data_IF_235614163660
#
_entry.id   IF_235614163660
#
_cell.length_a   1.000
_cell.length_b   1.000
_cell.length_c   1.000
_cell.angle_alpha   90.00
_cell.angle_beta   90.00
_cell.angle_gamma   90.00
#
_symmetry.space_group_name_H-M   'P 1'
#
loop_
_entity.id
_entity.type
_entity.pdbx_description
1 polymer ?
#
# COMPACT_ATOMS: atom_id res chain seq x y z
N UNK A 1 29.43 -39.90 -13.33
CA UNK A 1 29.83 -38.55 -13.09
C UNK A 1 28.68 -37.21 -12.25
N UNK A 2 29.44 -37.05 -11.11
CA UNK A 2 28.34 -36.24 -10.17
C UNK A 2 28.72 -34.72 -11.00
N UNK A 3 27.85 -34.14 -11.32
CA UNK A 3 28.07 -32.32 -11.71
C UNK A 3 28.16 -31.46 -10.52
N UNK A 4 28.95 -30.43 -10.27
CA UNK A 4 29.00 -29.65 -9.33
C UNK A 4 28.27 -28.45 -9.71
N UNK A 5 27.84 -27.75 -8.07
CA UNK A 5 27.01 -26.86 -8.45
C UNK A 5 27.53 -25.62 -9.26
N UNK A 6 26.64 -24.94 -9.87
CA UNK A 6 27.32 -23.34 -10.89
C UNK A 6 25.83 -22.86 -10.84
N UNK A 7 26.41 -21.07 -10.91
CA UNK A 7 25.73 -20.30 -11.31
C UNK A 7 26.62 -19.64 -13.11
N UNK A 8 25.39 -19.01 -12.96
CA UNK A 8 25.86 -17.96 -14.15
C UNK A 8 24.53 -16.74 -14.39
N UNK A 9 24.78 -15.31 -14.87
CA UNK A 9 24.10 -14.32 -14.36
C UNK A 9 23.55 -13.87 -16.16
N UNK A 10 22.28 -14.07 -16.35
CA UNK A 10 21.74 -13.33 -17.81
C UNK A 10 21.39 -11.74 -16.90
N UNK A 11 22.05 -10.95 -17.53
CA UNK A 11 21.67 -9.11 -17.34
C UNK A 11 21.94 -8.78 -18.59
N UNK A 12 20.57 -7.97 -18.79
CA UNK A 12 20.39 -7.30 -19.76
C UNK A 12 20.25 -5.77 -19.64
N UNK A 13 20.82 -4.82 -20.52
CA UNK A 13 20.78 -3.68 -20.52
C UNK A 13 19.84 -2.81 -22.26
N UNK A 14 18.72 -2.41 -21.24
CA UNK A 14 17.43 -1.32 -22.72
C UNK A 14 17.35 -3.21 -23.85
N UNK A 15 16.97 -4.31 -23.00
CA UNK A 15 16.55 -5.72 -23.85
C UNK A 15 17.98 -6.07 -24.27
N UNK A 16 18.81 -5.66 -24.88
CA UNK A 16 20.26 -6.44 -25.30
C UNK A 16 20.70 -6.93 -24.16
N UNK A 17 21.57 -7.82 -24.24
CA UNK A 17 22.65 -8.40 -23.07
C UNK A 17 23.65 -7.11 -23.21
N UNK A 18 23.62 -6.79 -21.86
CA UNK A 18 24.11 -5.83 -20.74
C UNK A 18 26.00 -6.02 -21.31
N UNK A 19 26.48 -6.60 -21.76
CA UNK A 19 27.41 -6.92 -23.04
C UNK A 19 27.20 -8.35 -23.65
N UNK A 20 27.70 -8.98 -24.85
CA UNK A 20 27.60 -9.76 -25.46
C UNK A 20 28.96 -10.72 -24.77
N UNK A 21 29.85 -9.56 -24.10
CA UNK A 21 30.73 -10.25 -23.48
C UNK A 21 31.38 -9.94 -22.20
N UNK A 22 29.88 -9.49 -21.01
CA UNK A 22 30.43 -9.14 -19.76
C UNK A 22 30.11 -9.97 -18.87
N UNK A 23 29.04 -10.95 -19.26
CA UNK A 23 28.72 -12.38 -18.23
C UNK A 23 30.34 -12.25 -17.25
N UNK A 24 31.26 -12.81 -17.62
CA UNK A 24 32.71 -13.50 -17.35
C UNK A 24 33.73 -12.25 -16.48
N UNK A 25 33.26 -11.09 -16.73
CA UNK A 25 33.72 -9.90 -16.46
C UNK A 25 32.99 -9.28 -14.79
N UNK A 26 31.75 -9.78 -14.49
CA UNK A 26 30.96 -9.66 -12.77
C UNK A 26 31.26 -10.31 -12.02
N UNK A 27 31.99 -9.27 -11.02
CA UNK A 27 32.75 -9.80 -10.00
C UNK A 27 31.67 -10.24 -9.12
N UNK A 28 30.87 -9.36 -9.13
CA UNK A 28 29.57 -9.40 -7.93
C UNK A 28 28.09 -8.74 -8.70
N UNK A 29 26.91 -9.36 -8.47
CA UNK A 29 25.25 -8.82 -8.12
C UNK A 29 24.71 -8.68 -7.10
N UNK A 30 24.28 -7.90 -6.28
CA UNK A 30 23.81 -7.85 -5.43
C UNK A 30 22.22 -7.15 -5.63
N UNK A 31 21.38 -8.23 -5.20
CA UNK A 31 19.99 -8.37 -5.76
C UNK A 31 19.26 -8.15 -4.12
N UNK A 32 18.44 -6.73 -3.92
CA UNK A 32 17.20 -6.53 -2.62
C UNK A 32 16.06 -6.61 -2.94
N UNK A 33 15.57 -7.62 -2.17
CA UNK A 33 13.89 -7.17 -2.46
C UNK A 33 13.30 -6.90 -0.98
N UNK A 34 12.62 -5.66 -1.30
CA UNK A 34 11.76 -5.25 0.00
C UNK A 34 10.14 -5.09 -0.18
N UNK A 35 9.99 -5.66 1.33
CA UNK A 35 8.54 -6.12 1.54
C UNK A 35 7.53 -4.15 1.37
N UNK A 36 8.16 -3.75 1.52
CA UNK A 36 7.79 -2.57 2.06
C UNK A 36 8.45 -1.38 2.34
N UNK A 37 8.68 0.28 2.07
CA UNK A 37 9.25 1.26 2.68
C UNK A 37 10.32 1.67 1.16
N UNK A 38 11.16 0.89 0.99
CA UNK A 38 12.19 0.80 -0.01
C UNK A 38 11.80 -0.08 -1.39
N UNK A 39 12.75 0.54 -2.60
CA UNK A 39 12.28 0.31 -3.45
C UNK A 39 13.17 -1.07 -3.27
N UNK A 40 12.67 -1.85 -4.43
CA UNK A 40 13.99 -3.03 -4.84
C UNK A 40 14.67 -2.86 -5.81
N UNK A 41 16.25 -3.18 -4.91
CA UNK A 41 18.05 -2.71 -5.75
C UNK A 41 18.53 -3.77 -6.89
N UNK A 42 19.04 -3.24 -7.60
CA UNK A 42 20.29 -3.93 -7.92
C UNK A 42 21.37 -3.62 -8.33
N UNK A 43 22.93 -3.80 -7.34
CA UNK A 43 23.84 -3.54 -7.64
C UNK A 43 25.13 -4.42 -8.61
N UNK A 44 25.82 -3.92 -9.48
CA UNK A 44 26.51 -4.82 -9.94
C UNK A 44 28.09 -4.76 -9.90
N UNK A 45 28.86 -5.13 -9.76
CA UNK A 45 30.29 -5.07 -9.56
C UNK A 45 30.66 -5.81 -10.90
N UNK A 46 31.76 -5.09 -11.76
CA UNK A 46 32.46 -5.33 -13.15
C UNK A 46 33.47 -5.10 -13.05
N UNK A 47 34.54 -6.19 -13.39
CA UNK A 47 36.08 -5.84 -13.32
C UNK A 47 36.02 -5.19 -14.59
N UNK A 48 36.83 -3.51 -14.08
CA UNK A 48 36.50 -2.93 -15.26
C UNK A 48 38.04 -2.69 -16.11
N UNK A 49 38.84 -3.93 -15.88
CA UNK A 49 40.53 -3.68 -16.24
C UNK A 49 40.87 -3.48 -18.42
N UNK A 50 39.48 -4.14 -18.69
CA UNK A 50 39.76 -4.44 -20.15
C UNK A 50 39.60 -3.10 -20.42
N UNK A 51 40.28 -2.45 -21.50
CA UNK A 51 40.59 -1.27 -22.17
C UNK A 51 38.90 -0.88 -23.03
N UNK A 52 38.09 -1.88 -22.91
CA UNK A 52 36.91 -1.54 -23.44
C UNK A 52 35.84 -0.82 -22.66
N UNK A 53 36.12 -0.94 -21.67
CA UNK A 53 35.47 0.17 -20.48
C UNK A 53 36.00 1.30 -20.35
N UNK A 54 37.29 1.54 -21.04
CA UNK A 54 37.63 3.15 -20.51
C UNK A 54 37.50 3.68 -22.14
N UNK A 55 37.57 2.74 -23.41
CA UNK A 55 37.64 3.42 -24.95
C UNK A 55 36.86 2.92 -25.65
N UNK A 56 35.79 2.05 -25.11
CA UNK A 56 34.17 1.72 -25.55
C UNK A 56 32.88 2.00 -25.05
N UNK A 57 32.41 1.60 -24.11
CA UNK A 57 30.62 1.65 -24.30
C UNK A 57 31.03 1.85 -22.53
N UNK A 58 29.93 2.88 -22.56
CA UNK A 58 29.37 2.90 -20.76
C UNK A 58 28.43 3.43 -20.24
N UNK A 59 27.74 2.52 -19.36
CA UNK A 59 26.11 2.74 -19.11
C UNK A 59 26.02 3.87 -19.02
N UNK A 60 24.88 4.24 -19.62
CA UNK A 60 23.97 5.59 -19.41
C UNK A 60 22.92 5.45 -18.35
N UNK A 61 22.88 6.99 -17.15
CA UNK A 61 21.42 6.80 -16.51
C UNK A 61 20.12 6.79 -17.02
N UNK A 62 19.27 6.10 -16.54
CA UNK A 62 18.15 5.77 -17.05
C UNK A 62 17.35 4.94 -18.18
N UNK A 63 18.34 4.14 -18.39
CA UNK A 63 18.43 2.44 -18.92
C UNK A 63 18.23 1.91 -17.82
N UNK A 64 17.39 0.96 -18.82
CA UNK A 64 16.68 -0.38 -18.44
C UNK A 64 17.58 -1.72 -17.99
N UNK A 65 17.76 -2.49 -16.06
CA UNK A 65 18.84 -3.34 -16.67
C UNK A 65 17.73 -4.49 -16.14
N UNK A 66 17.83 -5.75 -16.61
CA UNK A 66 16.89 -6.92 -16.18
C UNK A 66 17.98 -7.79 -15.74
N UNK A 67 17.76 -8.24 -14.42
CA UNK A 67 18.88 -9.30 -14.47
C UNK A 67 18.06 -10.68 -13.98
N UNK A 68 18.98 -11.95 -14.21
CA UNK A 68 18.22 -13.16 -13.90
C UNK A 68 19.69 -13.65 -13.48
N UNK A 69 19.56 -14.77 -12.40
CA UNK A 69 20.44 -15.75 -11.27
C UNK A 69 20.04 -17.27 -11.89
N UNK A 70 21.11 -18.01 -12.80
CA UNK A 70 20.59 -19.33 -13.32
C UNK A 70 21.86 -20.26 -12.39
N UNK A 71 20.58 -21.16 -11.43
CA UNK A 71 21.15 -21.93 -10.96
C UNK A 71 21.25 -23.41 -11.68
N UNK A 72 22.42 -24.31 -11.64
CA UNK A 72 22.02 -25.24 -12.31
C UNK A 72 22.89 -26.40 -11.41
N UNK A 73 22.55 -27.64 -10.94
CA UNK A 73 22.11 -28.90 -9.94
C UNK A 73 22.82 -28.54 -8.57
N UNK A 74 21.60 -27.72 -8.56
CA UNK A 74 21.86 -26.96 -6.58
C UNK A 74 21.56 -27.94 -5.48
N UNK A 75 19.82 -27.93 -5.90
CA UNK A 75 19.88 -29.42 -4.84
C UNK A 75 19.81 -30.75 -5.17
N UNK A 76 19.87 -30.52 -6.61
CA UNK A 76 19.53 -32.33 -6.97
C UNK A 76 20.12 -32.31 -8.62
N UNK A 77 21.30 -33.41 -9.44
CA UNK A 77 21.59 -33.28 -10.25
C UNK A 77 20.25 -33.09 -11.51
N UNK A 78 20.88 -31.95 -12.24
CA UNK A 78 20.51 -32.00 -13.79
C UNK A 78 19.38 -30.38 -12.89
N UNK A 79 19.05 -30.43 -11.97
CA UNK A 79 18.13 -29.20 -11.56
C UNK A 79 18.96 -27.80 -12.13
N UNK A 80 17.65 -27.38 -12.71
CA UNK A 80 17.78 -25.90 -13.16
C UNK A 80 16.80 -25.04 -12.29
N UNK A 81 17.48 -24.21 -11.83
CA UNK A 81 16.69 -22.77 -11.37
C UNK A 81 16.88 -21.31 -11.50
N UNK A 82 15.78 -20.95 -11.79
CA UNK A 82 15.92 -18.94 -12.23
C UNK A 82 15.43 -18.20 -11.19
N UNK A 83 16.09 -17.31 -10.78
CA UNK A 83 15.46 -16.33 -9.90
C UNK A 83 15.22 -15.02 -11.16
N UNK A 84 14.28 -14.19 -11.28
CA UNK A 84 13.91 -13.30 -11.72
C UNK A 84 14.41 -12.28 -10.95
N UNK A 85 15.37 -11.52 -11.25
CA UNK A 85 16.10 -10.38 -10.01
C UNK A 85 14.52 -9.29 -10.04
N UNK A 86 14.25 -9.28 -11.52
CA UNK A 86 13.19 -7.60 -11.84
C UNK A 86 13.47 -6.74 -12.79
N UNK A 87 13.56 -6.00 -13.30
CA UNK A 87 13.49 -5.01 -13.64
C UNK A 87 13.42 -3.48 -12.79
N UNK A 88 14.80 -2.86 -13.23
CA UNK A 88 15.38 -1.75 -12.58
C UNK A 88 15.73 -0.63 -13.83
N UNK A 89 15.81 1.18 -13.22
CA UNK A 89 15.69 1.86 -13.95
C UNK A 89 17.53 2.04 -13.34
N UNK A 90 18.32 2.55 -14.38
CA UNK A 90 19.73 2.38 -13.92
C UNK A 90 20.00 3.51 -13.46
N UNK A 91 20.28 4.41 -12.20
CA UNK A 91 20.29 5.61 -11.33
C UNK A 91 21.85 5.82 -11.26
N UNK A 92 22.83 5.06 -10.76
CA UNK A 92 24.13 5.19 -10.25
C UNK A 92 25.04 4.02 -11.61
N UNK A 93 26.07 5.07 -11.47
CA UNK A 93 27.33 4.27 -12.02
C UNK A 93 28.58 5.21 -11.56
N UNK A 94 29.38 3.97 -11.10
CA UNK A 94 30.76 4.49 -10.57
C UNK A 94 32.02 3.89 -11.00
N UNK A 95 32.33 4.48 -11.41
CA UNK A 95 33.92 3.96 -11.47
C UNK A 95 35.11 4.50 -10.76
N UNK A 96 36.02 3.32 -10.52
CA UNK A 96 37.11 3.62 -9.77
C UNK A 96 38.62 2.71 -10.71
N UNK A 97 39.51 3.89 -10.62
CA UNK A 97 40.12 3.20 -11.15
C UNK A 97 41.44 3.03 -8.79
N UNK A 98 42.53 1.52 -9.71
CA UNK A 98 42.86 0.65 -8.58
C UNK A 98 42.53 0.76 -7.62
N UNK A 99 41.99 -0.36 -7.57
CA UNK A 99 41.57 -1.46 -8.69
C UNK A 99 40.75 -0.84 -9.60
N UNK A 100 40.74 -0.99 -10.33
CA UNK A 100 39.56 -0.89 -12.06
C UNK A 100 38.42 -1.23 -12.09
N UNK A 101 37.09 -0.80 -11.27
CA UNK A 101 35.80 -1.56 -11.36
C UNK A 101 35.11 -0.78 -11.89
N UNK A 102 33.60 -1.52 -12.55
CA UNK A 102 32.89 -0.19 -12.51
C UNK A 102 32.19 -0.97 -11.81
N UNK A 103 30.76 0.10 -11.42
CA UNK A 103 29.91 -0.29 -10.30
C UNK A 103 28.45 0.19 -10.96
N UNK A 104 27.60 -0.49 -11.08
CA UNK A 104 26.11 -0.16 -11.52
C UNK A 104 25.16 -0.15 -10.86
N UNK A 105 24.35 0.69 -10.51
CA UNK A 105 22.82 0.17 -9.47
C UNK A 105 21.74 0.23 -9.92
N UNK A 106 21.18 0.31 -9.76
CA UNK A 106 19.33 0.29 -10.37
C UNK A 106 17.93 -0.04 -9.30
N UNK A 107 17.27 0.76 -9.23
CA UNK A 107 15.94 0.43 -8.69
C UNK A 107 15.01 0.32 -9.54
N UNK A 108 13.96 -0.40 -8.60
CA UNK A 108 12.72 -0.73 -9.30
C UNK A 108 11.75 0.47 -9.31
N UNK A 109 11.62 1.51 -8.42
CA UNK A 109 10.55 3.00 -9.08
C UNK A 109 11.19 3.47 -9.89
N UNK A 110 10.44 3.93 -10.79
CA UNK A 110 10.78 4.88 -12.14
C UNK A 110 11.09 6.27 -11.98
N UNK A 111 12.27 5.77 -12.05
CA UNK A 111 13.46 7.28 -11.42
C UNK A 111 13.97 7.67 -12.38
N UNK A 112 13.33 7.18 -13.96
CA UNK A 112 13.40 7.93 -15.41
C UNK A 112 12.18 9.20 -15.49
N UNK A 113 11.20 9.03 -14.31
CA UNK A 113 10.21 10.05 -14.89
C UNK A 113 9.97 10.74 -13.31
N UNK A 114 8.61 11.88 -13.46
CA UNK A 114 8.15 12.93 -12.14
C UNK A 114 7.23 11.81 -11.34
N UNK A 115 7.29 10.64 -11.34
CA UNK A 115 6.71 9.93 -10.02
C UNK A 115 7.36 10.35 -9.06
N UNK A 116 8.93 10.85 -8.34
CA UNK A 116 9.11 11.10 -7.29
C UNK A 116 9.44 12.65 -7.21
N UNK A 117 9.44 13.09 -8.62
CA UNK A 117 10.24 14.45 -8.78
C UNK A 117 9.68 15.95 -8.93
N UNK A 118 8.10 15.84 -9.12
CA UNK A 118 7.63 16.83 -9.49
C UNK A 118 6.20 16.91 -8.67
N UNK A 119 6.75 18.09 -7.95
CA UNK A 119 5.36 18.50 -6.77
C UNK A 119 4.55 18.45 -7.47
N UNK A 120 3.09 18.65 -6.40
CA UNK A 120 1.63 18.54 -6.83
C UNK A 120 0.64 18.98 -5.87
N UNK A 121 -0.17 19.94 -6.03
CA UNK A 121 -1.23 20.35 -5.52
C UNK A 121 -2.25 19.95 -6.25
N UNK A 122 -3.26 18.85 -5.29
CA UNK A 122 -4.24 18.16 -5.81
C UNK A 122 -5.05 17.88 -4.93
N UNK A 123 -6.49 18.10 -5.13
CA UNK A 123 -7.45 17.76 -3.98
C UNK A 123 -8.16 16.35 -4.87
N UNK A 124 -7.71 15.53 -3.69
CA UNK A 124 -8.34 14.38 -4.41
C UNK A 124 -10.03 14.44 -3.62
N UNK A 125 -11.23 14.04 -4.05
CA UNK A 125 -12.81 14.36 -4.05
C UNK A 125 -13.36 12.86 -4.54
N UNK A 126 -14.17 12.61 -3.39
CA UNK A 126 -15.27 11.37 -3.76
C UNK A 126 -14.65 10.22 -4.72
N UNK A 127 -13.59 9.79 -3.86
CA UNK A 127 -12.66 8.73 -4.96
C UNK A 127 -12.24 7.52 -3.97
N UNK A 128 -11.39 6.82 -4.06
CA UNK A 128 -11.01 5.65 -3.30
C UNK A 128 -9.49 5.63 -3.38
N UNK A 129 -8.52 5.29 -2.39
CA UNK A 129 -7.20 4.80 -2.70
C UNK A 129 -6.93 4.12 -4.09
N UNK A 130 -7.46 2.94 -4.67
CA UNK A 130 -7.70 1.93 -5.49
C UNK A 130 -7.92 3.26 -6.52
N UNK A 131 -8.84 3.81 -7.06
CA UNK A 131 -8.61 5.24 -7.81
C UNK A 131 -7.69 6.35 -8.19
N UNK A 132 -7.48 6.69 -7.04
CA UNK A 132 -6.08 7.07 -6.84
C UNK A 132 -5.18 6.25 -7.56
N UNK A 133 -4.52 5.21 -6.91
CA UNK A 133 -3.49 4.95 -7.67
C UNK A 133 -3.20 3.94 -9.16
N UNK A 134 -4.49 4.25 -9.67
CA UNK A 134 -4.90 3.63 -10.59
C UNK A 134 -4.41 4.98 -11.81
N UNK A 135 -4.94 6.38 -11.44
CA UNK A 135 -4.65 7.41 -12.01
C UNK A 135 -3.11 7.66 -11.92
N UNK A 136 -2.98 7.57 -10.52
CA UNK A 136 -1.10 8.14 -10.86
C UNK A 136 -0.57 7.01 -11.43
N UNK A 137 -0.76 5.78 -11.48
CA UNK A 137 0.10 4.15 -12.15
C UNK A 137 -0.14 4.89 -13.76
N UNK A 138 -1.38 5.30 -14.44
CA UNK A 138 -1.71 5.70 -15.67
C UNK A 138 -0.75 6.76 -15.93
N UNK A 139 -0.95 7.89 -15.22
CA UNK A 139 0.12 8.99 -15.85
C UNK A 139 1.56 8.97 -15.86
N UNK A 140 2.02 7.36 -15.48
CA UNK A 140 3.46 7.25 -15.81
C UNK A 140 3.80 5.77 -16.33
N UNK A 141 2.61 5.77 -17.09
CA UNK A 141 2.33 4.46 -18.11
C UNK A 141 2.69 2.74 -17.12
N UNK A 142 2.54 2.54 -15.95
CA UNK A 142 2.53 1.86 -14.91
C UNK A 142 1.36 0.97 -14.79
N UNK A 143 1.98 -0.17 -15.24
CA UNK A 143 0.91 -1.37 -14.78
C UNK A 143 0.18 -1.02 -13.17
N UNK A 144 -1.03 -1.57 -12.73
CA UNK A 144 -1.70 -1.33 -11.49
C UNK A 144 -2.30 -2.63 -11.55
N UNK A 145 -2.09 -2.90 -10.08
CA UNK A 145 -2.30 -4.30 -9.32
C UNK A 145 -2.81 -3.73 -7.99
N UNK A 146 -4.16 -4.29 -7.59
CA UNK A 146 -4.58 -4.15 -5.90
C UNK A 146 -5.04 -5.08 -5.18
N UNK A 147 -4.26 -5.63 -4.58
CA UNK A 147 -4.52 -7.57 -3.52
C UNK A 147 -4.82 -6.43 -1.98
N UNK A 148 -5.81 -5.74 -1.60
CA UNK A 148 -6.65 -5.55 -0.81
C UNK A 148 -7.76 -5.17 -0.45
N UNK A 149 -8.34 -4.43 0.57
CA UNK A 149 -9.81 -4.09 0.35
C UNK A 149 -9.78 -2.41 -0.32
N UNK A 150 -10.97 -1.97 -0.81
CA UNK A 150 -10.39 -0.57 -1.07
C UNK A 150 -11.35 0.19 -0.21
N UNK A 151 -10.92 1.89 0.00
CA UNK A 151 -11.42 2.60 1.30
C UNK A 151 -11.61 4.04 0.55
N UNK A 152 -13.06 4.26 0.68
CA UNK A 152 -13.26 5.28 0.46
C UNK A 152 -12.55 6.99 0.88
N UNK A 153 -12.17 7.80 -0.34
CA UNK A 153 -11.78 9.11 0.38
C UNK A 153 -12.63 10.12 -0.21
N UNK A 154 -13.16 10.78 0.64
CA UNK A 154 -14.60 11.63 0.60
C UNK A 154 -13.42 12.94 0.04
N UNK A 155 -12.35 13.81 0.95
CA UNK A 155 -11.46 14.57 0.27
C UNK A 155 -10.61 14.32 0.43
N UNK A 156 -9.25 14.43 0.22
CA UNK A 156 -7.88 14.40 0.56
C UNK A 156 -7.18 15.42 -0.04
N UNK A 157 -5.86 15.88 0.12
CA UNK A 157 -5.22 17.44 -0.12
C UNK A 157 -3.31 15.93 -0.54
N UNK A 158 -3.32 15.90 -1.60
CA UNK A 158 -1.97 15.95 -2.29
C UNK A 158 -1.65 17.09 -1.91
N UNK A 159 -0.40 17.11 -1.42
CA UNK A 159 1.05 18.17 -1.26
C UNK A 159 1.64 17.18 -1.29
N UNK A 160 3.03 17.47 -2.44
CA UNK A 160 4.12 16.96 -2.88
C UNK A 160 3.87 15.30 -4.07
N UNK A 161 5.17 14.65 -4.35
CA UNK A 161 5.43 13.74 -5.19
C UNK A 161 4.23 12.92 -5.23
N UNK A 162 3.60 12.78 -6.59
CA UNK A 162 2.53 11.45 -6.24
C UNK A 162 3.24 9.65 -5.45
N UNK A 163 4.78 10.14 -5.52
CA UNK A 163 5.30 8.61 -5.10
C UNK A 163 5.28 8.83 -3.54
N UNK A 164 5.12 10.03 -2.49
CA UNK A 164 5.43 10.07 -1.41
C UNK A 164 3.98 10.17 -0.83
N UNK A 165 2.91 11.04 -1.86
CA UNK A 165 1.29 11.03 -1.28
C UNK A 165 1.06 9.77 -1.70
N UNK A 166 1.05 9.12 -2.34
CA UNK A 166 0.52 7.88 -2.34
C UNK A 166 0.73 6.96 -1.67
N UNK A 167 2.29 6.65 -1.22
CA UNK A 167 2.71 5.83 -0.26
C UNK A 167 2.04 6.16 1.17
N UNK A 168 2.25 7.54 1.15
CA UNK A 168 1.59 7.74 2.62
C UNK A 168 0.31 7.46 2.95
N UNK A 169 -0.59 8.04 1.95
CA UNK A 169 -2.16 7.28 1.95
C UNK A 169 -2.23 5.75 2.01
N UNK A 170 -1.75 5.26 1.40
CA UNK A 170 -1.36 3.40 1.57
C UNK A 170 -1.37 3.12 3.26
N UNK A 171 -0.03 3.84 3.83
CA UNK A 171 0.37 3.33 4.90
C UNK A 171 -1.02 3.80 5.36
N UNK A 172 -1.26 4.79 5.47
CA UNK A 172 -2.42 5.28 6.35
C UNK A 172 -3.40 4.44 7.09
N UNK A 173 -4.18 3.63 6.14
CA UNK A 173 -5.13 2.46 5.70
C UNK A 173 -3.84 1.19 5.96
N UNK A 174 -3.00 0.80 6.30
CA UNK A 174 -2.56 -0.43 6.81
C UNK A 174 -2.02 -1.34 5.42
N UNK A 175 -1.81 -0.39 4.23
CA UNK A 175 -1.43 -0.75 2.92
C UNK A 175 -0.01 -0.46 2.66
N UNK A 176 0.33 -1.40 1.79
CA UNK A 176 2.19 -1.33 1.78
C UNK A 176 2.04 -0.79 -0.32
N UNK A 177 2.81 0.11 -0.46
CA UNK A 177 2.92 0.17 -1.39
C UNK A 177 4.41 -0.38 -2.13
N UNK A 178 4.36 -1.24 -3.49
CA UNK A 178 5.50 -1.67 -3.98
C UNK A 178 5.43 -0.73 -5.58
N UNK A 179 6.73 -0.66 -6.11
CA UNK A 179 7.00 -0.47 -7.17
C UNK A 179 8.23 -1.90 -8.23
N UNK A 180 7.48 -1.89 -9.00
CA UNK A 180 8.38 -3.18 -9.64
C UNK A 180 7.84 -2.95 -11.32
N UNK A 181 9.01 -3.61 -11.90
CA UNK A 181 8.54 -4.24 -12.94
C UNK A 181 8.12 -3.34 -14.10
N UNK A 182 7.53 -1.85 -13.84
CA UNK A 182 6.91 -1.20 -14.54
C UNK A 182 5.72 -0.69 -14.07
N UNK A 183 5.11 -2.03 -12.77
CA UNK A 183 3.98 -1.99 -11.98
C UNK A 183 3.98 -1.27 -10.42
N UNK A 184 3.06 -0.73 -10.33
CA UNK A 184 2.46 -0.20 -8.98
C UNK A 184 1.68 -1.53 -8.37
N UNK A 185 2.08 -1.58 -7.33
CA UNK A 185 1.51 -2.96 -6.33
C UNK A 185 1.46 -2.41 -5.07
N UNK A 186 -0.20 -2.50 -4.59
CA UNK A 186 -0.44 -2.18 -3.61
C UNK A 186 -1.05 -3.78 -2.69
N UNK A 187 -0.87 -3.94 -1.51
CA UNK A 187 -1.32 -5.11 -0.98
C UNK A 187 -1.25 -4.78 0.40
N UNK A 188 -2.09 -5.42 1.59
CA UNK A 188 -2.38 -5.62 3.06
C UNK A 188 -1.42 -6.79 3.60
N UNK A 189 -0.69 -6.05 4.35
CA UNK A 189 0.55 -6.45 4.57
C UNK A 189 -0.17 -7.31 5.93
N UNK A 190 -1.06 -7.44 6.46
CA UNK A 190 -1.59 -8.11 7.89
C UNK A 190 -2.54 -9.70 7.12
N UNK A 191 -2.67 -9.05 5.69
CA UNK A 191 -3.91 -10.38 4.83
C UNK A 191 -2.60 -11.30 4.35
N UNK A 192 -1.05 -10.83 4.35
CA UNK A 192 -0.44 -11.50 3.68
C UNK A 192 0.48 -12.54 5.08
N UNK A 193 0.32 -11.47 6.03
CA UNK A 193 0.91 -12.34 7.56
C UNK A 193 0.10 -13.62 7.80
N UNK A 194 -1.15 -13.54 7.26
CA UNK A 194 -1.81 -14.68 7.37
C UNK A 194 -1.54 -15.76 6.13
N UNK A 195 -1.22 -16.12 5.12
CA UNK A 195 -0.55 -16.76 4.51
C UNK A 195 0.19 -17.45 4.55
N UNK A 196 0.41 -18.90 4.57
CA UNK A 196 1.28 -20.34 5.13
C UNK A 196 2.31 -19.80 4.31
N UNK A 197 3.38 -20.07 5.56
CA UNK A 197 4.98 -20.40 5.37
C UNK A 197 5.26 -21.00 3.99
N UNK A 198 6.25 -20.40 3.16
CA UNK A 198 6.41 -20.70 1.60
C UNK A 198 7.34 -21.62 1.65
N UNK A 199 8.20 -21.76 2.96
CA UNK A 199 9.54 -22.60 3.08
C UNK A 199 9.66 -22.48 4.43
N UNK A 200 10.24 -23.65 5.41
CA UNK A 200 10.70 -24.15 6.54
C UNK A 200 12.54 -23.88 6.60
N UNK A 201 12.47 -23.47 7.11
CA UNK A 201 14.24 -23.35 7.44
C UNK A 201 14.29 -23.83 9.15
N UNK A 202 15.80 -24.97 9.17
CA UNK A 202 15.98 -25.54 9.84
C UNK A 202 17.32 -24.72 10.44
N UNK A 203 17.61 -24.86 11.70
CA UNK A 203 18.82 -24.32 12.17
C UNK A 203 20.12 -24.86 11.76
N UNK A 204 20.34 -25.86 11.31
CA UNK A 204 21.24 -26.84 10.70
C UNK A 204 21.53 -26.60 9.47
N UNK A 205 20.58 -25.47 8.73
CA UNK A 205 20.46 -24.98 7.10
C UNK A 205 20.78 -23.43 7.51
N UNK A 206 20.97 -23.10 8.79
CA UNK A 206 21.28 -21.85 8.20
C UNK A 206 22.84 -21.36 8.32
N UNK A 207 23.40 -20.65 8.18
CA UNK A 207 24.79 -20.46 8.38
C UNK A 207 25.42 -19.87 9.12
N UNK A 208 26.06 -20.72 10.32
CA UNK A 208 27.01 -20.32 11.79
C UNK A 208 27.03 -18.80 11.57
N UNK A 209 26.46 -18.37 12.52
CA UNK A 209 27.00 -16.71 13.02
C UNK A 209 26.39 -16.02 12.06
N UNK A 210 25.55 -16.37 11.32
CA UNK A 210 24.57 -15.25 10.12
C UNK A 210 23.55 -14.73 11.65
N UNK A 211 22.85 -15.75 11.90
CA UNK A 211 21.89 -15.69 13.02
C UNK A 211 22.01 -14.86 13.98
N UNK A 212 20.57 -13.85 14.00
CA UNK A 212 20.12 -12.56 14.85
C UNK A 212 18.53 -12.55 15.19
N UNK A 213 18.82 -12.38 16.52
CA UNK A 213 17.39 -12.14 16.94
C UNK A 213 16.72 -11.12 17.90
N UNK A 214 16.33 -9.77 17.67
CA UNK A 214 16.26 -8.80 18.32
C UNK A 214 14.19 -8.67 18.77
N UNK A 215 14.27 -7.99 20.48
CA UNK A 215 12.90 -7.74 20.20
C UNK A 215 12.97 -6.48 21.54
N UNK A 216 12.18 -5.47 21.13
CA UNK A 216 12.01 -3.93 21.94
C UNK A 216 10.66 -3.99 22.45
N UNK A 217 10.61 -3.11 23.42
CA UNK A 217 9.67 -2.91 24.21
C UNK A 217 8.71 -1.72 23.50
N UNK A 218 9.56 -0.77 22.85
CA UNK A 218 9.38 0.35 22.33
C UNK A 218 8.27 -0.39 20.56
N UNK A 219 7.15 -0.04 20.78
CA UNK A 219 6.24 -0.78 19.25
C UNK A 219 5.09 -1.71 20.08
N UNK A 220 5.42 -2.30 21.18
CA UNK A 220 4.42 -3.20 21.85
C UNK A 220 3.31 -2.97 22.59
N UNK A 221 2.52 -2.28 21.19
CA UNK A 221 0.98 -1.28 21.61
C UNK A 221 -0.03 -2.52 22.13
N UNK A 222 -0.81 -2.69 22.68
CA UNK A 222 -2.66 -3.08 23.32
C UNK A 222 -3.39 -2.86 23.13
N UNK A 223 -3.31 -1.41 22.74
CA UNK A 223 -4.39 -0.72 21.80
C UNK A 223 -4.00 0.88 21.59
N UNK A 224 -5.21 1.46 21.51
CA UNK A 224 -4.65 3.04 20.81
C UNK A 224 -6.25 3.92 20.86
N UNK A 225 -6.24 5.01 20.44
CA UNK A 225 -7.35 6.00 20.35
C UNK A 225 -6.92 7.04 19.06
N UNK A 226 -7.59 7.11 18.51
CA UNK A 226 -7.80 8.39 17.53
C UNK A 226 -8.67 9.12 17.77
N UNK A 227 -8.47 10.03 17.86
CA UNK A 227 -9.09 11.76 17.75
C UNK A 227 -9.33 12.30 16.58
N UNK A 228 -10.81 12.71 16.09
CA UNK A 228 -10.80 13.84 14.85
C UNK A 228 -11.78 14.66 15.14
N UNK A 229 -12.10 15.92 14.53
CA UNK A 229 -13.15 16.87 14.80
C UNK A 229 -13.96 16.47 13.82
N UNK A 230 -15.16 16.22 13.74
CA UNK A 230 -16.24 16.05 12.91
C UNK A 230 -16.95 17.68 12.37
N UNK A 231 -16.13 18.25 11.88
CA UNK A 231 -16.35 19.72 11.25
C UNK A 231 -17.79 20.64 11.29
N UNK A 232 -18.42 19.08 10.42
CA UNK A 232 -19.91 19.81 10.15
C UNK A 232 -20.88 19.77 11.33
N UNK A 233 -20.23 18.76 12.62
CA UNK A 233 -20.90 19.17 14.01
C UNK A 233 -20.57 19.40 15.08
N UNK A 234 -19.09 19.91 14.67
CA UNK A 234 -18.25 20.96 15.62
C UNK A 234 -18.13 19.96 16.61
N UNK A 235 -17.97 18.94 16.71
CA UNK A 235 -17.82 18.30 18.08
C UNK A 235 -16.33 17.27 17.84
N UNK A 236 -15.45 17.03 18.86
CA UNK A 236 -14.47 16.25 18.76
C UNK A 236 -14.62 14.47 19.13
N UNK A 237 -14.24 13.52 18.51
CA UNK A 237 -14.82 12.50 18.60
C UNK A 237 -13.65 11.33 18.66
N UNK A 238 -13.36 10.88 19.80
CA UNK A 238 -12.58 9.70 19.95
C UNK A 238 -13.03 8.25 19.42
N UNK A 239 -12.20 7.10 18.73
CA UNK A 239 -12.70 6.16 18.52
C UNK A 239 -11.32 5.27 19.34
N UNK A 240 -11.39 4.49 19.73
CA UNK A 240 -10.53 3.44 20.77
C UNK A 240 -11.04 2.05 19.94
N UNK A 241 -9.13 1.43 20.04
CA UNK A 241 -9.20 -0.29 20.06
C UNK A 241 -8.50 -0.44 20.94
N UNK A 242 -8.69 -1.88 21.15
CA UNK A 242 -8.15 -2.34 21.91
C UNK A 242 -7.84 -1.87 23.51
N UNK A 243 -6.82 -1.87 24.15
CA UNK A 243 -6.66 -1.26 25.58
C UNK A 243 -5.56 -1.37 26.63
N UNK A 244 -5.56 -1.39 27.60
CA UNK A 244 -4.35 -1.41 28.38
C UNK A 244 -3.25 -0.30 28.64
N UNK A 245 -2.00 -0.99 29.36
CA UNK A 245 -1.27 0.40 29.54
C UNK A 245 -0.16 1.25 28.88
N UNK A 246 -0.33 0.47 27.45
CA UNK A 246 0.94 0.87 26.31
C UNK A 246 -0.33 1.26 25.01
N UNK A 247 -0.85 2.35 25.21
CA UNK A 247 -1.74 2.97 24.16
C UNK A 247 -0.85 3.93 23.53
N UNK A 248 -1.25 3.73 21.78
CA UNK A 248 -1.17 5.07 20.88
C UNK A 248 -1.82 5.73 20.36
N UNK A 249 -1.92 7.50 20.73
CA UNK A 249 -2.69 7.91 20.17
C UNK A 249 -2.50 8.57 18.56
N UNK A 250 -3.54 8.61 17.73
CA UNK A 250 -3.48 9.00 16.73
C UNK A 250 -4.11 10.21 16.37
N UNK A 251 -3.54 11.86 15.63
CA UNK A 251 -4.42 12.13 15.53
C UNK A 251 -4.45 12.81 13.69
N UNK A 252 -5.48 12.60 13.13
CA UNK A 252 -5.84 13.02 11.52
C UNK A 252 -6.95 13.35 10.97
N UNK A 253 -7.26 13.38 10.01
CA UNK A 253 -8.97 13.64 9.28
C UNK A 253 -9.37 12.03 9.25
N UNK A 254 -10.69 11.97 9.85
CA UNK A 254 -11.40 10.82 9.17
C UNK A 254 -12.77 11.33 8.96
N UNK A 255 -13.48 10.82 8.33
CA UNK A 255 -14.90 10.80 8.13
C UNK A 255 -16.11 9.93 8.42
N UNK A 256 -15.72 9.37 9.34
CA UNK A 256 -16.28 8.37 10.46
C UNK A 256 -15.24 8.22 11.31
N UNK A 257 -15.88 6.86 12.13
CA UNK A 257 -15.86 6.61 13.35
C UNK A 257 -15.57 4.89 12.54
N UNK A 258 -15.38 4.33 11.52
CA UNK A 258 -15.17 2.90 10.86
C UNK A 258 -13.88 3.96 9.86
N UNK A 259 -13.64 4.90 9.39
CA UNK A 259 -12.93 5.35 8.50
C UNK A 259 -11.57 5.14 9.86
N UNK A 260 -11.82 6.21 10.80
CA UNK A 260 -10.57 6.25 12.64
C UNK A 260 -10.75 4.86 12.63
N UNK A 261 -11.08 3.77 12.92
CA UNK A 261 -10.70 2.87 13.19
C UNK A 261 -10.15 1.83 12.42
N UNK A 262 -10.26 2.04 11.12
CA UNK A 262 -9.27 1.27 10.15
C UNK A 262 -7.61 2.18 9.99
N UNK A 263 -7.77 3.52 10.37
CA UNK A 263 -6.30 4.15 10.19
C UNK A 263 -5.91 3.68 11.62
N UNK A 264 -6.57 3.56 12.77
CA UNK A 264 -5.77 3.22 14.16
C UNK A 264 -5.20 2.01 13.81
N UNK A 265 -6.19 0.66 13.81
CA UNK A 265 -5.42 -0.19 13.20
C UNK A 265 -4.36 -0.46 12.41
N UNK A 266 -4.50 0.51 11.18
CA UNK A 266 -3.24 0.23 10.49
C UNK A 266 -2.30 1.03 11.23
N UNK A 267 -2.13 2.08 11.76
CA UNK A 267 -0.85 2.36 12.64
C UNK A 267 -0.52 1.60 13.87
N UNK A 268 -1.45 0.96 14.90
CA UNK A 268 -1.08 -0.08 15.48
C UNK A 268 -0.27 -1.15 15.29
N UNK A 269 -1.24 -1.79 14.07
CA UNK A 269 -0.10 -3.24 13.37
C UNK A 269 1.38 -2.63 12.93
N UNK A 270 1.01 -1.32 12.23
CA UNK A 270 3.04 -0.61 11.51
C UNK A 270 3.31 -1.00 12.59
N UNK A 271 3.14 -0.07 14.08
CA UNK A 271 4.28 -0.04 14.98
C UNK A 271 4.47 -0.70 15.71
N UNK A 272 3.48 -2.41 15.77
CA UNK A 272 4.22 -3.28 16.38
C UNK A 272 4.76 -4.16 15.56
N UNK A 273 4.74 -4.04 14.06
CA UNK A 273 5.30 -5.25 13.29
C UNK A 273 7.45 -3.98 13.48
N UNK A 274 8.19 -5.35 13.21
CA UNK A 274 9.40 -4.91 13.67
C UNK A 274 9.70 -5.17 14.97
N UNK A 275 8.63 -4.85 15.66
CA UNK A 275 8.96 -5.57 17.60
C UNK A 275 9.64 -6.37 18.21
N UNK A 276 9.56 -7.74 17.03
CA UNK A 276 10.08 -9.32 17.07
C UNK A 276 11.08 -8.92 15.29
N UNK A 277 12.45 -8.48 15.59
CA UNK A 277 13.02 -9.03 14.47
C UNK A 277 14.09 -10.10 14.09
N UNK A 278 14.03 -10.63 12.87
CA UNK A 278 15.21 -11.73 12.95
C UNK A 278 15.97 -11.29 11.54
N UNK A 279 17.31 -12.27 11.57
CA UNK A 279 17.99 -12.15 10.43
C UNK A 279 18.74 -13.09 10.52
N UNK A 280 18.70 -14.02 9.83
CA UNK A 280 19.32 -15.58 9.22
C UNK A 280 20.44 -14.91 7.75
N UNK A 281 21.14 -15.95 7.44
CA UNK A 281 21.75 -16.14 6.24
C UNK A 281 21.79 -17.56 5.54
N UNK A 282 21.17 -18.23 4.50
CA UNK A 282 21.60 -19.55 3.65
C UNK A 282 22.26 -19.64 2.45
N UNK A 283 23.00 -20.22 1.77
CA UNK A 283 23.57 -20.51 0.83
C UNK A 283 23.11 -20.51 -0.68
N UNK A 284 21.97 -19.68 -0.54
CA UNK A 284 21.10 -19.60 -1.90
C UNK A 284 19.87 -20.10 -1.43
N UNK A 285 18.86 -19.12 -1.79
CA UNK A 285 17.66 -19.60 -1.74
C UNK A 285 16.93 -18.78 -3.27
N UNK A 286 16.01 -19.63 -3.74
CA UNK A 286 15.46 -19.88 -5.18
C UNK A 286 13.72 -19.57 -5.15
N UNK A 287 12.84 -19.64 -3.89
CA UNK A 287 12.04 -19.52 -3.64
C UNK A 287 11.16 -18.48 -2.75
N UNK A 288 12.09 -17.93 -2.10
CA UNK A 288 11.12 -17.14 -0.83
C UNK A 288 11.58 -15.51 -1.65
N UNK A 289 10.47 -15.15 -1.60
CA UNK A 289 10.50 -13.46 -2.23
C UNK A 289 9.88 -12.73 -0.42
N UNK A 290 10.44 -10.99 -0.59
CA UNK A 290 10.22 -10.20 0.61
C UNK A 290 8.26 -10.33 0.34
N UNK A 291 7.63 -10.41 1.68
CA UNK A 291 6.25 -10.12 1.52
C UNK A 291 5.92 -11.79 1.89
N UNK A 292 6.63 -12.77 1.84
CA UNK A 292 6.28 -14.08 1.84
C UNK A 292 5.92 -14.32 3.34
N UNK A 293 5.74 -15.16 3.59
CA UNK A 293 6.16 -15.97 5.09
C UNK A 293 7.25 -17.42 5.43
N UNK A 294 7.92 -17.40 5.72
CA UNK A 294 8.59 -18.66 6.35
C UNK A 294 8.18 -19.08 7.52
N UNK A 295 8.79 -20.40 8.06
CA UNK A 295 9.03 -20.65 9.23
C UNK A 295 10.82 -21.17 9.73
N UNK A 296 10.51 -21.67 11.02
CA UNK A 296 12.04 -21.70 11.65
C UNK A 296 11.85 -22.63 12.49
N UNK A 297 12.86 -23.60 12.54
CA UNK A 297 12.54 -25.02 13.11
C UNK A 297 14.32 -25.24 13.99
N UNK A 298 14.23 -25.81 15.43
CA UNK A 298 15.77 -25.72 15.56
C UNK A 298 16.26 -24.80 16.77
N UNK A 299 15.60 -23.95 16.74
CA UNK A 299 15.46 -22.72 17.94
C UNK A 299 14.92 -22.85 19.33
N UNK A 300 14.24 -23.53 19.30
CA UNK A 300 12.98 -23.43 20.87
C UNK A 300 11.97 -22.22 20.76
N UNK A 301 12.35 -21.75 21.72
CA UNK A 301 11.09 -20.76 21.93
C UNK A 301 11.24 -19.70 20.55
N UNK A 302 12.58 -19.48 19.42
CA UNK A 302 12.17 -18.74 18.45
C UNK A 302 11.98 -19.73 17.37
N UNK A 303 11.48 -20.58 17.56
CA UNK A 303 10.53 -21.97 16.01
C UNK A 303 9.38 -20.66 16.19
N UNK A 304 9.12 -21.13 14.93
CA UNK A 304 8.04 -19.92 14.24
C UNK A 304 7.66 -19.77 13.44
N UNK A 305 6.57 -18.99 12.26
CA UNK A 305 6.17 -18.02 11.43
C UNK A 305 6.74 -17.15 11.27
N UNK A 306 7.40 -16.02 10.55
CA UNK A 306 8.09 -15.13 10.80
C UNK A 306 7.79 -14.41 8.96
N UNK A 307 7.37 -13.41 9.16
CA UNK A 307 6.90 -12.37 7.57
C UNK A 307 8.51 -11.88 7.17
N UNK A 308 8.82 -12.45 6.04
CA UNK A 308 9.88 -11.92 5.16
C UNK A 308 10.38 -10.22 5.07
N UNK A 309 10.79 -9.30 5.59
CA UNK A 309 10.44 -7.84 5.62
C UNK A 309 11.74 -7.59 4.34
N UNK A 310 12.65 -8.20 4.42
CA UNK A 310 13.47 -8.11 3.14
C UNK A 310 14.19 -9.59 2.68
N UNK A 311 15.01 -9.87 1.52
CA UNK A 311 15.27 -10.80 0.92
C UNK A 311 16.88 -10.00 0.43
N UNK A 312 17.79 -9.83 0.17
CA UNK A 312 19.24 -9.84 -0.14
C UNK A 312 20.02 -11.03 -0.72
N UNK A 313 19.30 -11.37 -2.32
CA UNK A 313 20.54 -12.49 -2.33
C UNK A 313 21.89 -11.48 -3.10
N UNK A 314 23.20 -12.27 -2.63
CA UNK A 314 24.72 -12.36 -3.42
C UNK A 314 25.18 -12.98 -4.16
N UNK A 315 25.24 -12.59 -5.30
CA UNK A 315 26.16 -13.20 -6.32
C UNK A 315 27.61 -13.18 -6.44
N UNK A 316 28.60 -13.97 -6.23
CA UNK A 316 30.09 -13.81 -6.25
C UNK A 316 30.50 -14.99 -6.97
N UNK A 317 32.23 -15.07 -6.58
CA UNK A 317 32.71 -16.19 -7.00
C UNK A 317 32.45 -17.14 -6.08
N UNK A 318 32.46 -16.66 -4.77
CA UNK A 318 31.99 -17.53 -3.89
C UNK A 318 30.91 -18.27 -3.61
N UNK A 319 30.20 -18.41 -4.41
CA UNK A 319 28.35 -18.94 -5.11
C UNK A 319 27.72 -17.95 -4.35
N UNK A 320 25.92 -18.40 -4.12
CA UNK A 320 25.18 -17.20 -3.70
C UNK A 320 24.81 -17.70 -3.04
N UNK A 321 24.43 -16.85 -2.27
CA UNK A 321 24.65 -16.59 -0.97
C UNK A 321 23.01 -15.37 -0.50
N UNK A 322 21.74 -16.09 0.39
CA UNK A 322 20.68 -15.37 0.87
C UNK A 322 20.76 -15.04 1.81
N UNK A 323 20.50 -13.76 2.18
CA UNK A 323 20.25 -13.13 3.58
C UNK A 323 18.83 -12.58 3.64
N UNK A 324 17.98 -12.87 4.85
CA UNK A 324 16.63 -12.67 4.98
C UNK A 324 16.72 -11.93 6.43
N UNK A 325 15.98 -10.64 6.10
CA UNK A 325 15.32 -10.01 7.34
C UNK A 325 13.91 -10.10 7.71
N UNK A 326 13.30 -10.32 8.75
CA UNK A 326 12.43 -10.97 9.04
C UNK A 326 11.83 -10.13 10.46
N UNK A 327 10.16 -9.90 10.26
CA UNK A 327 9.26 -9.25 11.27
C UNK A 327 8.81 -10.69 12.26
N UNK A 328 8.66 -11.29 13.74
CA UNK A 328 7.53 -11.77 14.10
C UNK A 328 5.89 -11.18 13.58
N UNK A 329 5.53 -12.41 13.58
CA UNK A 329 3.84 -12.55 13.61
C UNK A 329 3.07 -11.99 14.86
N UNK A 330 2.58 -11.50 15.30
CA UNK A 330 1.78 -11.17 16.35
C UNK A 330 0.05 -10.94 16.06
N UNK A 331 -0.26 -11.33 16.77
CA UNK A 331 -1.64 -11.00 17.15
C UNK A 331 -2.15 -9.57 16.26
N UNK A 332 -3.09 -9.56 15.38
CA UNK A 332 -3.59 -8.16 14.55
C UNK A 332 -4.53 -6.88 15.18
N UNK A 333 -4.81 -6.09 14.93
CA UNK A 333 -5.49 -5.50 15.55
C UNK A 333 -6.51 -4.91 14.13
N UNK A 334 -8.18 -5.44 14.70
CA UNK A 334 -9.24 -5.50 13.36
C UNK A 334 -10.08 -4.28 13.63
N UNK A 335 -10.41 -3.30 12.72
CA UNK A 335 -11.64 -2.57 12.59
C UNK A 335 -12.62 -2.86 13.11
N UNK A 336 -13.05 -4.20 13.49
CA UNK A 336 -14.34 -4.64 14.06
C UNK A 336 -14.16 -4.91 15.77
N UNK A 337 -12.70 -4.84 16.17
CA UNK A 337 -12.31 -5.76 17.61
C UNK A 337 -12.90 -4.13 18.58
N UNK A 338 -13.45 -3.05 17.52
CA UNK A 338 -13.96 -1.83 18.30
C UNK A 338 -14.66 -1.78 18.99
N UNK A 339 -14.17 -2.08 20.36
CA UNK A 339 -14.85 -2.77 21.77
C UNK A 339 -15.02 -1.16 22.71
N UNK A 340 -14.24 0.52 22.16
CA UNK A 340 -13.89 1.58 22.51
C UNK A 340 -15.31 2.25 22.27
N UNK A 341 -15.46 2.65 23.84
CA UNK A 341 -16.76 4.25 23.12
C UNK A 341 -16.45 4.85 23.00
N UNK A 342 -17.68 5.27 21.62
CA UNK A 342 -17.56 6.72 21.16
C UNK A 342 -17.64 7.60 22.29
N UNK A 343 -16.06 8.56 22.66
CA UNK A 343 -17.05 9.32 23.26
C UNK A 343 -16.76 10.77 22.11
N UNK A 344 -17.90 11.39 22.55
CA UNK A 344 -18.33 12.70 21.63
C UNK A 344 -18.21 13.97 22.92
N UNK A 345 -17.00 14.94 22.66
CA UNK A 345 -17.02 16.43 23.39
C UNK A 345 -17.54 16.67 22.93
N UNK A 346 -18.50 17.64 23.05
CA UNK A 346 -18.91 19.05 23.03
C UNK A 346 -17.85 19.58 23.33
N UNK A 347 -17.94 21.05 22.63
CA UNK A 347 -17.05 22.01 22.98
C UNK A 347 -16.95 23.08 24.21
N UNK A 348 -16.54 22.72 25.48
CA UNK A 348 -16.79 23.19 26.16
C UNK A 348 -16.57 24.81 25.84
N UNK A 349 -17.19 26.06 26.75
CA UNK A 349 -16.86 27.49 26.07
C UNK A 349 -15.33 27.72 25.71
N UNK A 350 -14.99 28.63 25.17
CA UNK A 350 -13.26 28.85 24.48
C UNK A 350 -12.82 29.36 25.35
N UNK A 351 -11.16 28.70 25.85
CA UNK A 351 -10.37 29.72 26.79
C UNK A 351 -9.45 30.32 25.75
N UNK A 352 -10.13 31.41 25.16
CA UNK A 352 -9.95 32.76 24.00
C UNK A 352 -8.15 32.73 24.06
N UNK A 353 -7.57 31.68 22.96
CA UNK A 353 -6.64 31.62 22.23
C UNK A 353 -7.38 31.61 20.89
N UNK A 354 -7.02 32.54 19.88
CA UNK A 354 -7.02 32.61 18.72
C UNK A 354 -6.40 32.00 17.63
N UNK A 355 -6.20 30.85 17.47
CA UNK A 355 -5.70 30.64 15.61
C UNK A 355 -6.04 31.22 14.93
N UNK A 356 -5.05 32.00 14.21
CA UNK A 356 -5.88 32.20 12.83
C UNK A 356 -5.32 31.28 11.63
N UNK A 357 -6.34 30.47 10.95
CA UNK A 357 -6.06 29.61 10.15
C UNK A 357 -6.73 30.30 8.46
N UNK A 358 -6.33 30.79 7.71
CA UNK A 358 -6.22 31.42 6.48
C UNK A 358 -7.40 30.68 5.65
N UNK A 359 -8.22 29.86 5.93
CA UNK A 359 -9.45 28.74 5.33
C UNK A 359 -10.72 29.32 5.07
N UNK A 360 -11.39 31.03 5.66
CA UNK A 360 -12.19 31.44 5.49
C UNK A 360 -11.87 32.14 4.11
N UNK A 361 -12.41 31.59 3.22
CA UNK A 361 -13.32 32.00 2.11
C UNK A 361 -13.99 30.85 1.19
N UNK A 362 -15.44 30.70 1.66
CA UNK A 362 -16.47 30.12 0.85
C UNK A 362 -15.96 29.76 -0.44
N UNK A 363 -16.91 28.93 -1.16
CA UNK A 363 -17.40 29.01 -2.74
C UNK A 363 -18.25 27.93 -3.24
N UNK A 364 -19.80 28.71 -3.46
CA UNK A 364 -20.83 27.79 -4.09
C UNK A 364 -20.44 27.20 -5.58
N UNK A 365 -20.06 26.29 -5.65
CA UNK A 365 -19.98 25.17 -6.95
C UNK A 365 -20.08 24.00 -7.10
N UNK A 366 -21.60 23.59 -5.80
CA UNK A 366 -21.99 22.46 -6.67
C UNK A 366 -23.16 22.06 -7.08
N UNK A 367 -23.17 23.30 -8.04
CA UNK A 367 -24.74 23.25 -8.85
C UNK A 367 -24.40 22.80 -10.40
N UNK A 368 -23.03 21.76 -10.91
CA UNK A 368 -23.05 21.78 -11.99
C UNK A 368 -22.54 20.41 -12.43
N UNK A 369 -23.14 19.24 -11.92
CA UNK A 369 -23.05 17.55 -12.05
C UNK A 369 -24.45 16.46 -11.66
N UNK A 370 -25.30 17.47 -12.09
CA UNK A 370 -26.36 16.33 -12.49
C UNK A 370 -26.92 16.48 -14.05
N UNK A 371 -26.49 15.84 -15.21
CA UNK A 371 -27.21 16.36 -16.24
C UNK A 371 -27.45 14.59 -17.36
N UNK A 372 -28.02 13.58 -16.66
CA UNK A 372 -27.67 12.21 -17.14
C UNK A 372 -28.80 11.61 -16.74
N UNK A 373 -29.48 11.34 -15.29
CA UNK A 373 -30.54 10.40 -14.64
C UNK A 373 -31.62 11.50 -14.10
N UNK A 374 -32.21 12.68 -14.90
CA UNK A 374 -33.35 12.94 -14.57
C UNK A 374 -33.45 13.23 -12.91
N UNK A 375 -32.94 13.26 -12.05
CA UNK A 375 -33.57 13.12 -10.55
C UNK A 375 -32.58 14.64 -10.23
N UNK A 376 -33.34 15.67 -9.85
CA UNK A 376 -33.11 16.97 -9.28
C UNK A 376 -32.79 16.54 -7.45
N UNK A 377 -31.54 17.29 -6.73
CA UNK A 377 -31.74 17.46 -5.86
C UNK A 377 -32.95 17.86 -4.84
N UNK A 378 -33.83 17.65 -4.31
CA UNK A 378 -35.00 18.00 -2.83
C UNK A 378 -35.95 17.69 -4.27
N UNK A 379 -36.02 16.91 -5.32
CA UNK A 379 -37.08 16.45 -5.82
C UNK A 379 -38.16 15.22 -5.48
N UNK A 380 -39.57 15.74 -4.82
CA UNK A 380 -40.37 14.93 -4.36
C UNK A 380 -40.45 13.46 -5.50
N UNK A 381 -40.60 12.65 -4.73
CA UNK A 381 -41.00 11.10 -5.09
C UNK A 381 -41.73 10.20 -4.46
N UNK A 382 -42.62 10.11 -5.21
CA UNK A 382 -43.19 8.55 -4.43
C UNK A 382 -42.97 7.27 -4.28
N UNK A 383 -43.03 6.59 -3.08
CA UNK A 383 -42.57 5.28 -3.07
C UNK A 383 -43.66 4.46 -2.49
N UNK A 384 -43.73 3.59 -3.63
CA UNK A 384 -44.76 2.37 -3.12
C UNK A 384 -44.28 1.05 -3.14
N UNK A 385 -44.73 0.78 -2.01
CA UNK A 385 -43.35 -0.68 -1.29
C UNK A 385 -41.94 -0.75 -1.90
N UNK A 386 -41.32 0.21 -2.04
CA UNK A 386 -40.04 0.21 -2.60
C UNK A 386 -39.49 -0.41 -1.77
N UNK A 387 -38.42 -1.30 -2.67
CA UNK A 387 -37.09 -1.74 -1.83
C UNK A 387 -36.07 -0.80 -1.25
N UNK A 388 -35.74 -0.57 0.32
CA UNK A 388 -34.86 -0.07 0.55
C UNK A 388 -33.85 -0.32 1.06
N UNK A 389 -32.05 0.31 0.61
CA UNK A 389 -31.07 -0.02 1.32
C UNK A 389 -30.34 0.41 2.26
N UNK A 390 -29.56 0.02 2.49
CA UNK A 390 -28.82 0.94 3.58
C UNK A 390 -27.01 1.44 2.51
N UNK A 391 -27.18 0.82 1.60
CA UNK A 391 -26.01 1.48 0.28
C UNK A 391 -25.92 1.20 -1.16
N UNK A 392 -25.63 1.82 -1.73
CA UNK A 392 -25.92 1.79 -3.15
C UNK A 392 -25.57 0.35 -3.43
N UNK A 393 -24.71 -0.19 -2.97
CA UNK A 393 -24.07 -1.58 -3.14
C UNK A 393 -24.31 -2.85 -2.42
N UNK A 394 -25.13 -2.66 -1.59
CA UNK A 394 -25.91 -3.88 -0.57
C UNK A 394 -27.11 -5.13 -1.38
N UNK A 395 -26.37 -5.78 -1.42
CA UNK A 395 -27.19 -7.15 -1.81
C UNK A 395 -28.28 -7.30 -1.33
N UNK A 396 -28.73 -7.42 0.09
CA UNK A 396 -30.04 -7.41 0.40
C UNK A 396 -30.70 -6.17 0.70
N UNK A 397 -31.97 -5.82 1.05
CA UNK A 397 -32.48 -4.98 1.57
C UNK A 397 -32.83 -4.61 2.91
N UNK A 398 -32.60 -3.79 3.04
CA UNK A 398 -32.96 -3.52 5.03
C UNK A 398 -34.77 -3.24 5.04
N UNK A 399 -35.12 -2.99 3.99
CA UNK A 399 -37.10 -2.88 4.47
C UNK A 399 -37.87 -2.35 3.12
N UNK A 400 -38.84 -1.90 3.19
CA UNK A 400 -39.56 -1.25 2.03
C UNK A 400 -40.41 -0.56 2.35
N UNK A 401 -40.71 0.69 1.46
CA UNK A 401 -41.17 1.91 2.14
C UNK A 401 -42.13 1.97 1.49
N UNK A 402 -42.76 3.07 1.62
CA UNK A 402 -44.44 3.93 0.95
C UNK A 402 -44.60 5.26 1.48
N UNK A 403 -45.00 6.19 0.42
CA UNK A 403 -44.80 7.73 0.94
C UNK A 403 -43.90 8.44 0.29
N UNK A 404 -44.29 10.13 0.79
CA UNK A 404 -43.42 10.63 -0.08
C UNK A 404 -41.83 11.01 0.75
N UNK A 405 -41.20 10.92 -0.35
CA UNK A 405 -39.78 10.53 -0.16
C UNK A 405 -39.41 12.30 -1.16
N UNK A 406 -37.71 12.83 -0.98
CA UNK A 406 -36.92 13.65 -1.78
C UNK A 406 -36.09 12.73 -1.85
N UNK A 407 -35.43 12.92 -2.89
CA UNK A 407 -34.10 12.31 -3.71
C UNK A 407 -32.83 13.70 -3.02
N UNK A 408 -32.10 13.32 -1.98
CA UNK A 408 -31.41 13.67 -1.30
C UNK A 408 -30.67 14.96 -2.29
N UNK A 409 -30.05 14.13 -3.48
CA UNK A 409 -28.62 14.73 -3.74
C UNK A 409 -28.97 14.58 -5.49
N UNK A 410 -30.27 14.20 -5.85
CA UNK A 410 -30.84 13.46 -7.48
C UNK A 410 -29.42 12.64 -8.43
N UNK A 411 -28.08 12.36 -7.04
CA UNK A 411 -27.49 11.49 -7.96
C UNK A 411 -27.82 10.01 -8.19
N UNK A 412 -27.90 9.73 -9.19
CA UNK A 412 -27.67 8.25 -9.37
C UNK A 412 -26.66 7.17 -9.42
N UNK A 413 -26.46 6.56 -8.52
CA UNK A 413 -25.11 5.40 -8.08
C UNK A 413 -25.55 4.08 -8.15
N UNK A 414 -25.01 2.89 -9.15
CA UNK A 414 -25.40 1.76 -9.35
C UNK A 414 -27.34 1.78 -9.34
N UNK A 415 -27.56 2.29 -10.01
CA UNK A 415 -29.30 1.96 -10.76
C UNK A 415 -30.25 2.51 -9.61
N UNK A 416 -29.51 3.10 -7.71
CA UNK A 416 -30.06 3.79 -6.93
C UNK A 416 -29.84 5.53 -6.59
N UNK A 417 -30.77 6.18 -6.20
CA UNK A 417 -30.77 7.57 -5.59
C UNK A 417 -30.93 7.18 -3.98
N UNK A 418 -29.90 8.27 -3.78
CA UNK A 418 -30.10 8.65 -1.80
C UNK A 418 -31.80 9.61 -1.75
N UNK A 419 -32.44 8.77 -0.98
CA UNK A 419 -33.76 9.45 -0.51
C UNK A 419 -33.86 9.56 0.94
N UNK A 420 -34.61 10.76 1.25
CA UNK A 420 -35.12 11.11 2.58
C UNK A 420 -36.11 11.77 2.67
N UNK A 421 -36.68 11.63 3.93
CA UNK A 421 -38.42 11.73 4.05
C UNK A 421 -38.26 12.82 4.72
N UNK A 422 -37.47 13.89 4.16
CA UNK A 422 -37.48 15.32 4.58
C UNK A 422 -37.04 16.20 3.49
N UNK A 423 -37.85 16.70 2.58
CA UNK A 423 -37.23 18.54 1.77
C UNK A 423 -36.26 18.99 2.30
N UNK A 424 -36.32 19.34 3.52
CA UNK A 424 -35.52 20.31 4.50
C UNK A 424 -33.76 19.44 4.71
N UNK A 425 -33.66 18.47 4.40
CA UNK A 425 -32.50 17.46 4.42
C UNK A 425 -31.69 17.10 3.43
N UNK A 426 -32.30 17.72 2.08
CA UNK A 426 -31.75 17.49 0.96
C UNK A 426 -30.69 18.19 0.77
N UNK A 427 -29.53 17.52 0.15
CA UNK A 427 -28.24 17.82 0.23
C UNK A 427 -27.28 18.74 1.95
N UNK A 428 -27.89 18.27 2.27
CA UNK A 428 -27.14 18.58 3.96
C UNK A 428 -26.50 17.38 4.54
N UNK A 429 -25.47 17.50 4.63
CA UNK A 429 -24.43 16.70 5.47
C UNK A 429 -24.44 16.97 7.00
N UNK A 430 -24.36 15.80 7.45
CA UNK A 430 -23.78 14.24 7.37
C UNK A 430 -24.70 13.73 6.78
N UNK A 431 -24.35 13.18 5.26
CA UNK A 431 -25.02 12.26 4.70
C UNK A 431 -26.16 11.19 5.21
N UNK A 432 -25.37 10.48 6.20
CA UNK A 432 -25.24 9.56 6.92
C UNK A 432 -26.90 9.66 8.20
N UNK A 433 -27.13 10.73 8.28
CA UNK A 433 -28.65 11.33 9.16
C UNK A 433 -29.41 12.08 8.01
N UNK A 434 -29.26 12.64 7.30
CA UNK A 434 -30.07 13.45 6.10
C UNK A 434 -30.60 12.32 5.35
N UNK A 435 -30.07 11.22 4.92
CA UNK A 435 -30.30 10.12 3.94
C UNK A 435 -30.96 9.42 4.86
N UNK A 436 -32.48 8.47 4.49
CA UNK A 436 -33.45 7.66 4.73
C UNK A 436 -33.13 6.28 4.24
N UNK A 437 -32.19 6.16 3.11
CA UNK A 437 -31.93 5.13 2.68
C UNK A 437 -31.49 5.12 1.06
N UNK A 438 -31.27 4.26 0.14
CA UNK A 438 -30.75 4.04 -1.05
C UNK A 438 -32.29 3.27 -1.95
N UNK A 439 -32.95 4.10 -2.56
CA UNK A 439 -33.84 3.36 -3.54
C UNK A 439 -33.48 3.24 -4.52
N UNK A 440 -33.97 1.98 -6.27
CA UNK A 440 -34.05 1.80 -7.11
C UNK A 440 -34.41 2.91 -7.79
N UNK A 441 -33.82 3.58 -9.25
CA UNK A 441 -34.72 4.55 -9.75
C UNK A 441 -35.54 3.99 -10.34
N UNK A 442 -36.06 3.08 -10.70
CA UNK A 442 -37.19 2.22 -11.23
C UNK A 442 -38.69 2.41 -10.18
N UNK A 443 -38.62 2.86 -8.73
CA UNK A 443 -39.53 2.96 -8.08
C UNK A 443 -39.58 4.65 -7.86
N UNK A 444 -38.66 5.65 -8.44
CA UNK A 444 -38.77 6.82 -7.77
C UNK A 444 -39.67 7.39 -9.12
N UNK A 445 -41.00 7.66 -8.65
CA UNK A 445 -42.13 8.16 -9.41
C UNK A 445 -42.17 9.40 -9.03
N UNK A 446 -42.06 10.71 -10.10
CA UNK A 446 -42.33 12.12 -9.71
C UNK A 446 -44.20 12.02 -9.02
N UNK A 447 -43.94 12.89 -7.89
CA UNK A 447 -45.13 13.08 -7.02
C UNK A 447 -45.90 13.95 -8.00
N UNK A 448 -46.96 14.02 -8.23
CA UNK A 448 -47.76 15.29 -8.73
C UNK A 448 -48.15 16.55 -8.20
N UNK A 449 -47.79 16.12 -6.83
CA UNK A 449 -48.27 17.39 -5.64
C UNK A 449 -46.90 18.32 -5.13
N UNK A 450 -46.30 19.55 -6.34
CA UNK A 450 -45.50 20.63 -5.17
C UNK A 450 -45.36 21.79 -6.58
N UNK A 451 -46.27 22.25 -6.92
CA UNK A 451 -46.18 23.52 -7.51
C UNK A 451 -47.35 24.04 -6.50
N UNK A 452 -47.03 24.83 -5.56
CA UNK A 452 -48.03 25.93 -4.50
C UNK A 452 -47.01 27.01 -3.93
#
# INVERSE_FOLDING_TARGET
MIKTRRLALDVRYNSYPFAGQVGGDIESLTYTDSAADNSDSIDITINAQDRKWLLGWMPEKGATLRARVLGYNWERQGQRSIMECGLFVLDDVSFSDAPTTLQVGGVSKPSDSDFSELERDVIWKNTSIKRIGAKIAARYGLAFTYDADDYDIECDEQDGTDSSYYNSLCKNYGLILKVYARRLWVYDREKYKAKRAVRTFDRSQIRPGSFGYTTTLSGTYTGGYFNYTDADKDIDIECSVGGGSHTKSVNRRATSVYDASVQLCAELNSANHGTVKLRFGVDGDWRVSAGNCIALTGFGNLNGKYFVDKVTHKVANSGLTTDFECSGIGPAFHSWDVGGKIVYHEKTADSGVSYDSTYATTSPAAGAASAAAGGEAGQAITLNKAPLYVSSTAKNKAGTKTGTYWLYDGILINGRYRVTNSAARCGKLPVGQNVTGWVPASYCIASEEAKK
#
